data_IF_978012203547
#
_entry.id   IF_978012203547
#
_cell.length_a   1.000
_cell.length_b   1.000
_cell.length_c   1.000
_cell.angle_alpha   90.00
_cell.angle_beta   90.00
_cell.angle_gamma   90.00
#
_symmetry.space_group_name_H-M   'P 1'
#
loop_
_entity.id
_entity.type
_entity.pdbx_description
1 polymer ?
#
# COMPACT_ATOMS: atom_id res chain seq x y z
N UNK A 1 9.62 -6.90 17.16
CA UNK A 1 9.43 -6.63 16.23
C UNK A 1 9.43 -5.26 15.52
N UNK A 2 9.76 -4.74 15.06
CA UNK A 2 9.98 -3.75 14.47
C UNK A 2 8.32 -3.23 13.53
N UNK A 3 7.63 -2.65 13.05
CA UNK A 3 6.35 -2.46 12.66
C UNK A 3 6.61 -1.13 11.96
N UNK A 4 6.33 -0.84 10.95
CA UNK A 4 6.03 0.48 9.72
C UNK A 4 4.72 0.31 10.09
N UNK A 5 4.19 1.46 10.28
CA UNK A 5 2.83 2.41 10.44
C UNK A 5 2.31 2.60 8.59
N UNK A 6 1.07 2.36 8.88
CA UNK A 6 0.56 2.64 7.61
C UNK A 6 -0.15 4.14 7.25
N UNK A 7 -0.23 4.61 8.70
CA UNK A 7 -0.62 6.20 9.09
C UNK A 7 -1.99 5.86 8.48
N UNK A 8 -2.74 4.85 8.50
CA UNK A 8 -4.32 4.69 8.72
C UNK A 8 -4.79 3.85 9.96
N UNK A 9 -5.33 4.97 10.72
CA UNK A 9 -6.06 4.35 12.08
C UNK A 9 -7.01 2.82 12.23
N UNK A 10 -7.32 3.10 11.17
CA UNK A 10 -7.87 2.05 11.17
C UNK A 10 -7.43 0.78 10.57
N UNK A 11 -6.56 0.37 9.96
CA UNK A 11 -5.80 -0.62 9.11
C UNK A 11 -4.51 -0.52 10.46
N UNK A 12 -3.71 0.29 11.02
CA UNK A 12 -2.97 -0.05 11.87
C UNK A 12 -3.53 -0.83 13.39
N UNK A 13 -4.48 -0.32 13.83
CA UNK A 13 -5.43 -0.91 14.72
C UNK A 13 -5.80 -3.00 14.55
N UNK A 14 -6.11 -2.88 12.90
CA UNK A 14 -6.36 -4.19 12.54
C UNK A 14 -5.29 -5.13 12.40
N UNK A 15 -3.74 -4.40 12.58
CA UNK A 15 -2.37 -4.83 12.27
C UNK A 15 -2.12 -4.93 13.13
N UNK A 16 -2.67 -4.83 14.40
CA UNK A 16 -1.62 -4.66 15.74
C UNK A 16 -0.68 -3.44 15.98
N UNK A 17 -0.94 -2.22 15.10
CA UNK A 17 -0.11 -1.15 15.06
C UNK A 17 1.16 -0.80 13.86
N UNK A 18 0.66 -2.32 12.93
CA UNK A 18 0.96 -1.49 11.40
C UNK A 18 1.92 -3.02 10.83
N UNK A 19 2.58 -2.68 10.03
CA UNK A 19 3.38 -4.17 8.63
C UNK A 19 4.45 -4.03 9.24
N UNK A 20 4.89 -5.45 9.98
CA UNK A 20 6.02 -6.02 9.79
C UNK A 20 7.11 -5.57 8.84
N UNK A 21 7.95 -5.10 9.94
CA UNK A 21 9.22 -4.53 8.73
C UNK A 21 10.12 -6.07 8.13
N UNK A 22 10.34 -6.31 6.95
CA UNK A 22 10.97 -6.88 6.13
C UNK A 22 9.66 -7.96 5.67
N UNK A 23 9.12 -7.70 5.69
CA UNK A 23 7.65 -8.19 4.84
C UNK A 23 7.06 -7.81 3.68
N UNK A 24 6.65 -8.93 3.00
CA UNK A 24 5.86 -8.33 1.78
C UNK A 24 4.36 -8.47 1.88
N UNK A 25 3.79 -7.64 1.82
CA UNK A 25 2.38 -7.54 1.91
C UNK A 25 1.69 -7.42 0.22
N UNK A 26 0.44 -8.85 0.41
CA UNK A 26 -0.31 -8.49 -1.04
C UNK A 26 -1.54 -7.70 -0.46
N UNK A 27 -2.18 -6.99 -1.66
CA UNK A 27 -3.44 -6.20 -1.18
C UNK A 27 -4.24 -6.64 -2.62
N UNK A 28 -5.31 -7.09 -2.04
CA UNK A 28 -5.91 -7.98 -3.47
C UNK A 28 -7.38 -7.67 -2.76
N UNK A 29 -8.55 -7.76 -4.43
CA UNK A 29 -9.64 -7.26 -3.97
C UNK A 29 -9.92 -6.89 -5.54
N UNK A 30 -11.78 -6.68 -5.78
CA UNK A 30 -12.03 -6.55 -6.95
C UNK A 30 -11.48 -5.82 -7.88
N UNK A 31 -12.08 -4.88 -9.29
CA UNK A 31 -11.28 -3.45 -8.99
C UNK A 31 -12.66 -2.42 -8.99
N UNK A 32 -11.92 -1.18 -8.86
CA UNK A 32 -12.78 0.23 -7.87
C UNK A 32 -12.54 -0.04 -6.94
N UNK A 33 -12.01 -1.32 -5.98
CA UNK A 33 -11.70 -1.21 -4.21
C UNK A 33 -11.40 -0.17 -3.01
N UNK A 34 -10.48 0.43 -4.39
CA UNK A 34 -9.71 1.07 -3.71
C UNK A 34 -8.21 1.25 -3.32
N UNK A 35 -7.97 -0.41 -4.72
CA UNK A 35 -5.98 -0.89 -3.74
C UNK A 35 -6.07 0.28 -4.29
N UNK A 36 -5.59 0.84 -4.98
CA UNK A 36 -4.36 2.15 -5.89
C UNK A 36 -4.72 3.19 -4.89
N UNK A 37 -5.76 3.93 -4.17
CA UNK A 37 -5.80 5.01 -3.54
C UNK A 37 -5.10 4.02 -2.10
N UNK A 38 -5.45 3.04 -1.80
CA UNK A 38 -4.80 2.51 -0.43
C UNK A 38 -3.06 2.32 -0.27
N UNK A 39 -2.55 2.10 -1.82
CA UNK A 39 -1.23 2.04 -1.49
C UNK A 39 -0.40 3.59 -1.87
N UNK A 40 -0.99 4.33 -2.24
CA UNK A 40 -1.16 5.77 -2.61
C UNK A 40 -0.94 6.44 -0.97
N UNK A 41 -2.02 6.02 -0.22
CA UNK A 41 -1.94 6.61 1.03
C UNK A 41 -1.00 5.99 2.07
N UNK A 42 -0.52 5.10 1.90
CA UNK A 42 0.19 4.38 2.33
C UNK A 42 1.58 5.28 2.40
N UNK A 43 1.82 5.06 1.46
CA UNK A 43 3.38 6.07 0.99
C UNK A 43 3.26 7.12 0.93
N UNK A 44 2.12 8.19 0.63
CA UNK A 44 1.83 9.33 1.03
C UNK A 44 2.10 9.80 2.88
N UNK A 45 1.51 8.80 3.56
CA UNK A 45 1.59 9.06 4.83
C UNK A 45 2.60 8.93 5.43
N UNK A 46 3.16 7.81 4.86
CA UNK A 46 4.73 7.61 4.98
C UNK A 46 5.51 8.56 5.20
N UNK A 47 6.27 9.32 4.16
CA UNK A 47 6.32 10.29 3.68
C UNK A 47 6.51 11.70 4.19
N UNK A 48 4.83 11.94 5.03
CA UNK A 48 4.34 13.15 5.55
C UNK A 48 4.93 13.01 7.19
N UNK A 49 4.31 11.76 7.64
CA UNK A 49 4.07 11.45 8.89
C UNK A 49 5.14 10.89 9.49
N UNK A 50 5.83 10.43 8.98
CA UNK A 50 7.14 9.70 9.38
C UNK A 50 9.00 9.50 8.56
N UNK A 51 8.66 10.16 7.43
CA UNK A 51 9.84 10.76 6.85
C UNK A 51 10.15 9.42 6.19
N UNK A 52 9.59 8.15 5.74
CA UNK A 52 10.06 7.50 4.86
C UNK A 52 10.41 7.46 3.67
N UNK A 53 10.91 6.96 2.81
CA UNK A 53 10.97 6.78 1.43
C UNK A 53 10.35 5.57 0.94
N UNK A 54 10.29 5.99 -0.40
CA UNK A 54 8.55 4.80 -0.93
C UNK A 54 8.89 5.13 -2.99
N UNK A 55 8.75 3.72 -3.08
CA UNK A 55 8.29 3.83 -4.54
C UNK A 55 7.25 3.58 -4.68
N UNK A 56 6.43 3.80 -5.72
CA UNK A 56 5.26 3.30 -6.47
C UNK A 56 5.73 3.17 -7.80
N UNK A 57 5.16 2.01 -8.15
CA UNK A 57 5.15 1.19 -9.68
C UNK A 57 3.77 0.66 -9.89
N UNK A 58 3.21 0.87 -10.64
CA UNK A 58 2.22 0.72 -11.67
C UNK A 58 2.08 -0.24 -12.55
N UNK A 59 1.61 -0.57 -13.02
CA UNK A 59 1.69 -1.70 -14.05
C UNK A 59 0.41 -1.61 -15.14
N UNK A 60 0.34 -1.19 -15.70
CA UNK A 60 -0.46 -1.38 -17.24
C UNK A 60 -0.87 -2.05 -18.31
N UNK A 61 -2.10 -3.02 -18.19
CA UNK A 61 -2.10 -3.85 -19.00
C UNK A 61 -2.36 -3.58 -20.52
N UNK A 62 -1.79 -3.39 -21.15
CA UNK A 62 -2.48 -3.40 -22.67
C UNK A 62 -2.81 -4.72 -22.52
N UNK A 63 -4.38 -4.73 -23.16
CA UNK A 63 -5.00 -6.25 -24.13
C UNK A 63 -4.88 -5.54 -24.80
N UNK A 64 -3.35 -5.76 -25.97
CA UNK A 64 -3.50 -5.38 -27.53
C UNK A 64 -3.78 -6.82 -28.17
N UNK A 65 -5.48 -6.80 -28.06
CA UNK A 65 -5.96 -8.11 -29.55
C UNK A 65 -5.16 -7.77 -30.86
N UNK A 66 -4.60 -9.13 -31.14
CA UNK A 66 -4.69 -8.73 -32.24
C UNK A 66 -6.09 -9.19 -33.29
N UNK A 67 -7.04 -8.31 -33.85
CA UNK A 67 -8.21 -8.79 -34.77
C UNK A 67 -7.16 -8.40 -35.81
#
# INVERSE_FOLDING_TARGET
MDVCKTGIVGLDNVLDGGIPVGNSVLLSGSSGVGKTILAMEFLFRGARDFGETGIYSTQHNYLDNPV
#
